data_IF_734300213830
#
_entry.id   IF_734300213830
#
_cell.length_a   1.000
_cell.length_b   1.000
_cell.length_c   1.000
_cell.angle_alpha   90.00
_cell.angle_beta   90.00
_cell.angle_gamma   90.00
#
_symmetry.space_group_name_H-M   'P 1'
#
loop_
_entity.id
_entity.type
_entity.pdbx_description
1 polymer ?
#
# COMPACT_ATOMS: atom_id res chain seq x y z
N UNK A 1 -23.80 6.24 -19.49
CA UNK A 1 -22.73 7.65 -19.32
C UNK A 1 -22.88 8.27 -18.03
N UNK A 2 -24.10 8.85 -17.97
CA UNK A 2 -24.67 9.86 -16.28
C UNK A 2 -24.37 8.47 -14.91
N UNK A 3 -25.00 7.62 -15.57
CA UNK A 3 -25.13 6.15 -14.34
C UNK A 3 -23.82 6.33 -14.12
N UNK A 4 -22.11 5.91 -14.68
CA UNK A 4 -21.31 5.08 -14.59
C UNK A 4 -20.52 6.31 -13.88
N UNK A 5 -20.87 7.93 -14.07
CA UNK A 5 -20.04 8.90 -13.69
C UNK A 5 -20.74 9.18 -12.04
N UNK A 6 -21.80 9.13 -11.90
CA UNK A 6 -22.52 9.31 -10.47
C UNK A 6 -21.98 8.15 -9.67
N UNK A 7 -21.86 7.15 -9.91
CA UNK A 7 -21.46 6.10 -9.27
C UNK A 7 -20.10 6.19 -9.11
N UNK A 8 -18.91 6.32 -10.09
CA UNK A 8 -17.91 6.68 -9.50
C UNK A 8 -17.55 7.81 -8.70
N UNK A 9 -18.30 8.80 -8.77
CA UNK A 9 -17.91 10.28 -8.11
C UNK A 9 -18.66 9.92 -7.03
N UNK A 10 -19.67 8.71 -6.27
CA UNK A 10 -19.79 8.32 -4.99
C UNK A 10 -19.03 7.75 -4.58
N UNK A 11 -18.50 6.75 -5.27
CA UNK A 11 -17.31 5.87 -4.93
C UNK A 11 -15.94 6.73 -4.02
N UNK A 12 -15.49 7.92 -5.26
CA UNK A 12 -14.47 8.17 -4.86
C UNK A 12 -14.59 9.03 -3.46
N UNK A 13 -15.95 9.50 -3.45
CA UNK A 13 -16.77 10.97 -2.11
C UNK A 13 -16.50 9.87 -1.34
N UNK A 14 -17.29 8.63 -1.28
CA UNK A 14 -16.97 7.97 0.11
C UNK A 14 -16.15 7.50 0.71
N UNK A 15 -15.13 7.27 -0.44
CA UNK A 15 -13.40 6.33 -0.60
C UNK A 15 -12.70 7.93 0.35
N UNK A 16 -12.82 8.95 -0.24
CA UNK A 16 -11.91 9.90 0.53
C UNK A 16 -12.41 10.69 1.63
N UNK A 17 -13.74 10.51 1.61
CA UNK A 17 -14.73 11.02 2.66
C UNK A 17 -14.29 9.81 4.37
N UNK A 18 -13.99 8.62 4.01
CA UNK A 18 -13.88 7.79 5.46
C UNK A 18 -12.47 8.24 5.30
N UNK A 19 -11.76 8.95 4.67
CA UNK A 19 -10.33 8.96 5.08
C UNK A 19 -10.05 10.27 5.95
N UNK A 20 -10.92 11.06 5.36
CA UNK A 20 -10.83 12.31 6.23
C UNK A 20 -11.78 11.73 7.68
N UNK A 21 -12.79 11.41 8.06
CA UNK A 21 -13.48 10.57 8.61
C UNK A 21 -12.61 9.87 9.98
N UNK A 22 -11.73 9.09 9.37
CA UNK A 22 -11.00 8.27 9.90
C UNK A 22 -9.72 9.44 10.47
N UNK A 23 -9.41 10.06 9.62
CA UNK A 23 -8.24 11.18 10.34
C UNK A 23 -8.66 12.19 11.01
N UNK A 24 -10.16 12.91 11.27
CA UNK A 24 -10.54 13.65 12.42
C UNK A 24 -11.19 12.89 13.87
N UNK A 25 -11.99 11.66 13.47
CA UNK A 25 -12.08 11.27 14.68
C UNK A 25 -11.39 10.15 15.40
N UNK A 26 -10.74 9.34 14.83
CA UNK A 26 -9.61 8.22 15.25
C UNK A 26 -8.34 8.48 14.57
N UNK A 27 -7.75 8.91 14.21
CA UNK A 27 -6.35 9.65 14.00
C UNK A 27 -5.64 11.03 14.69
N UNK A 28 -6.59 11.65 14.71
CA UNK A 28 -6.28 12.94 15.39
C UNK A 28 -6.00 12.70 17.14
N UNK A 29 -6.88 11.75 17.70
CA UNK A 29 -7.72 11.47 19.13
C UNK A 29 -6.65 10.76 19.71
N UNK A 30 -5.82 9.76 18.67
CA UNK A 30 -4.77 8.63 19.12
C UNK A 30 -3.38 9.54 18.77
N UNK A 31 -3.12 10.79 18.39
CA UNK A 31 -1.66 11.73 19.06
C UNK A 31 -1.75 11.84 20.61
N UNK A 32 -2.18 11.78 21.31
CA UNK A 32 -1.85 12.05 22.82
C UNK A 32 -1.19 10.61 23.17
N UNK A 33 -2.03 9.48 22.54
CA UNK A 33 -1.06 8.13 22.95
C UNK A 33 0.18 8.12 22.53
N UNK A 34 0.37 8.59 21.45
CA UNK A 34 1.87 8.71 20.64
C UNK A 34 2.99 9.32 21.36
N UNK A 35 2.79 10.74 22.45
CA UNK A 35 3.72 11.07 23.33
C UNK A 35 3.93 10.51 24.57
N UNK A 36 2.72 9.60 25.14
CA UNK A 36 2.53 8.64 26.49
C UNK A 36 3.51 7.29 26.30
N UNK A 37 2.89 7.01 24.76
CA UNK A 37 3.77 5.14 24.41
C UNK A 37 3.29 5.40 22.85
N UNK A 38 4.74 5.24 22.22
CA UNK A 38 4.79 5.22 20.94
C UNK A 38 4.98 3.71 20.16
N UNK A 39 5.21 2.48 21.27
CA UNK A 39 4.67 1.33 20.56
C UNK A 39 2.99 1.21 20.48
N UNK A 40 2.68 1.83 21.73
CA UNK A 40 0.84 1.65 21.38
C UNK A 40 0.49 2.18 20.55
N UNK A 41 1.30 3.27 20.33
CA UNK A 41 0.15 4.38 19.28
C UNK A 41 0.62 3.80 18.13
N UNK A 42 1.78 3.11 17.54
CA UNK A 42 1.58 2.28 16.28
C UNK A 42 0.83 0.98 15.95
N UNK A 43 0.55 0.15 17.38
CA UNK A 43 -0.21 -1.15 17.46
C UNK A 43 -1.71 -0.93 16.85
N UNK A 44 -2.00 0.80 17.69
CA UNK A 44 -3.20 0.62 17.81
C UNK A 44 -3.64 1.28 16.06
N UNK A 45 -2.51 2.17 15.80
CA UNK A 45 -2.99 2.70 14.16
C UNK A 45 -2.61 1.80 12.94
N UNK A 46 -2.03 0.74 13.25
CA UNK A 46 -1.64 -0.55 12.19
C UNK A 46 -2.96 -1.21 12.51
N UNK A 47 -4.01 -1.54 13.67
CA UNK A 47 -4.98 -2.39 13.52
C UNK A 47 -6.15 -1.40 13.14
N UNK A 48 -6.48 0.15 13.17
CA UNK A 48 -7.04 0.99 12.90
C UNK A 48 -7.31 0.83 11.06
N UNK A 49 -5.97 0.76 11.21
CA UNK A 49 -5.62 1.02 9.55
C UNK A 49 -6.16 0.00 8.21
N UNK A 50 -5.80 -1.35 8.85
CA UNK A 50 -6.19 -2.44 8.44
C UNK A 50 -7.89 -2.66 8.63
N UNK A 51 -8.45 -1.96 9.41
CA UNK A 51 -9.79 -1.87 9.67
C UNK A 51 -10.40 -1.31 8.91
N UNK A 52 -9.96 -0.01 8.40
CA UNK A 52 -10.18 1.14 7.55
C UNK A 52 -10.42 0.25 6.14
N UNK A 53 -9.09 -0.36 5.48
CA UNK A 53 -8.83 -1.41 4.26
C UNK A 53 -10.57 -2.42 3.80
N UNK A 54 -11.21 -2.75 4.74
CA UNK A 54 -12.12 -3.32 4.15
C UNK A 54 -13.34 -2.15 3.94
N UNK A 55 -13.13 -0.56 4.07
CA UNK A 55 -14.33 -0.25 3.64
C UNK A 55 -13.82 -0.16 2.00
N UNK A 56 -12.92 0.10 1.20
CA UNK A 56 -12.78 0.13 0.14
C UNK A 56 -12.78 -0.53 -0.52
N UNK A 57 -12.54 -2.11 0.11
CA UNK A 57 -12.82 -3.29 -0.38
C UNK A 57 -14.48 -3.66 -0.37
N UNK A 58 -15.44 -2.93 0.70
CA UNK A 58 -16.96 -2.84 0.56
C UNK A 58 -16.98 -2.43 -0.71
N UNK A 59 -16.76 -0.96 -0.69
CA UNK A 59 -17.23 -0.04 -1.79
C UNK A 59 -16.68 -0.60 -3.08
N UNK A 60 -15.43 -1.70 -3.77
CA UNK A 60 -15.18 -1.95 -4.69
C UNK A 60 -16.17 -2.94 -4.95
N UNK A 61 -16.40 -4.27 -4.38
CA UNK A 61 -18.08 -4.86 -4.32
C UNK A 61 -18.96 -4.86 -4.94
N UNK A 62 -19.42 -3.54 -3.98
CA UNK A 62 -20.80 -2.73 -3.65
C UNK A 62 -20.88 -2.02 -5.79
N UNK A 63 -19.91 -1.78 -6.40
CA UNK A 63 -20.02 -1.27 -7.43
C UNK A 63 -19.47 -2.56 -8.67
N UNK A 64 -19.70 -3.70 -8.12
CA UNK A 64 -19.21 -4.45 -8.79
C UNK A 64 -18.26 -5.10 -9.63
N UNK A 65 -16.92 -4.55 -8.94
CA UNK A 65 -15.53 -5.54 -9.03
C UNK A 65 -15.38 -6.57 -8.07
N UNK A 66 -15.00 -7.64 -8.93
CA UNK A 66 -14.71 -8.59 -8.26
C UNK A 66 -12.84 -8.71 -8.02
N UNK A 67 -12.03 -8.92 -7.20
CA UNK A 67 -10.80 -9.47 -7.28
C UNK A 67 -10.62 -10.83 -7.22
N UNK A 68 -9.87 -11.37 -7.76
CA UNK A 68 -9.60 -12.93 -7.68
C UNK A 68 -8.32 -13.12 -7.27
N UNK A 69 -7.85 -13.96 -6.47
CA UNK A 69 -6.67 -14.29 -5.85
C UNK A 69 -6.32 -16.08 -6.47
N UNK A 70 -5.21 -15.58 -5.91
CA UNK A 70 -4.61 -17.29 -6.95
C UNK A 70 -3.03 -17.51 -6.33
N UNK A 71 -2.68 -19.00 -6.13
CA UNK A 71 -1.13 -19.13 -5.62
C UNK A 71 -1.53 -18.83 -3.84
N UNK A 72 -0.16 -18.33 -3.68
CA UNK A 72 -0.04 -18.63 -1.91
C UNK A 72 -0.73 -17.73 -1.31
N UNK A 73 -1.24 -18.19 0.22
CA UNK A 73 -1.26 -17.23 1.29
C UNK A 73 -0.61 -16.22 1.67
N UNK A 74 -0.75 -14.81 2.17
CA UNK A 74 0.02 -14.05 2.97
C UNK A 74 -0.38 -14.16 4.44
N UNK A 75 0.85 -14.32 4.87
CA UNK A 75 0.41 -14.42 6.24
C UNK A 75 0.51 -13.38 7.04
N UNK A 76 -0.43 -12.53 7.42
CA UNK A 76 -0.47 -11.36 8.00
C UNK A 76 0.65 -10.94 9.49
N UNK A 77 1.03 -12.03 10.25
CA UNK A 77 1.91 -12.10 10.89
C UNK A 77 3.60 -12.17 10.49
N UNK A 78 3.90 -12.40 9.07
CA UNK A 78 5.03 -12.39 8.75
C UNK A 78 5.76 -10.74 8.51
N UNK A 79 7.01 -10.47 9.13
CA UNK A 79 7.69 -9.27 8.36
C UNK A 79 8.24 -9.83 7.06
N UNK A 80 7.54 -9.30 6.27
CA UNK A 80 8.07 -9.51 4.61
C UNK A 80 7.90 -8.01 3.49
N UNK A 81 8.94 -8.63 2.60
CA UNK A 81 8.85 -7.57 1.00
C UNK A 81 8.07 -8.30 0.08
N UNK A 82 6.69 -7.32 -0.04
CA UNK A 82 5.69 -7.25 -0.86
C UNK A 82 6.75 -6.63 -2.60
N UNK A 83 6.74 -7.44 -3.31
CA UNK A 83 6.91 -6.83 -4.51
C UNK A 83 5.79 -7.11 -5.94
N UNK A 84 5.33 -6.09 -6.30
CA UNK A 84 4.54 -5.81 -7.44
C UNK A 84 5.15 -5.50 -8.72
N UNK A 85 4.23 -5.85 -9.85
CA UNK A 85 4.23 -5.60 -11.05
C UNK A 85 3.66 -3.93 -10.99
N UNK A 86 3.90 -2.85 -11.84
CA UNK A 86 2.45 -1.52 -12.09
C UNK A 86 2.39 -0.85 -12.87
N UNK A 87 0.99 -1.75 -13.01
CA UNK A 87 0.79 -1.76 -14.49
C UNK A 87 -0.20 -0.24 -14.68
N UNK A 88 -0.51 0.32 -13.69
CA UNK A 88 -1.60 1.42 -13.75
C UNK A 88 -1.35 2.49 -12.56
N UNK A 89 -1.53 3.89 -12.53
CA UNK A 89 -1.48 4.43 -11.31
C UNK A 89 -2.49 4.45 -10.00
N UNK A 90 -3.35 3.53 -10.13
CA UNK A 90 -4.81 3.04 -9.32
C UNK A 90 -4.70 1.14 -9.20
N UNK A 91 -3.31 0.53 -9.28
CA UNK A 91 -3.10 -0.85 -8.53
C UNK A 91 -3.34 -0.96 -7.40
N UNK A 92 -3.02 0.20 -6.44
CA UNK A 92 -3.23 0.08 -4.86
C UNK A 92 -4.60 0.16 -4.54
N UNK A 93 -5.03 0.66 -5.10
CA UNK A 93 -6.56 0.60 -4.78
C UNK A 93 -7.63 -0.67 -4.95
N UNK A 94 -7.26 -1.61 -5.74
CA UNK A 94 -7.39 -3.13 -5.74
C UNK A 94 -6.39 -3.91 -4.66
N UNK A 95 -4.85 -3.66 -4.36
CA UNK A 95 -4.23 -4.30 -3.52
C UNK A 95 -4.99 -4.15 -2.36
N UNK A 96 -5.99 -3.67 -1.88
CA UNK A 96 -6.67 -3.82 -0.49
C UNK A 96 -7.41 -5.09 -0.62
N UNK A 97 -8.49 -5.07 -1.12
CA UNK A 97 -9.61 -6.15 -1.57
C UNK A 97 -8.60 -7.54 -1.69
N UNK A 98 -7.10 -7.54 -2.46
CA UNK A 98 -6.45 -8.85 -2.55
C UNK A 98 -5.42 -9.16 -0.94
N UNK A 99 -5.18 -8.18 -0.28
CA UNK A 99 -4.87 -8.32 0.96
C UNK A 99 -6.01 -8.97 1.56
N UNK A 100 -7.03 -8.16 1.55
CA UNK A 100 -8.24 -8.92 2.31
C UNK A 100 -8.53 -10.48 2.35
N UNK A 101 -8.56 -11.27 1.03
CA UNK A 101 -8.60 -12.16 0.52
C UNK A 101 -7.48 -13.14 1.05
N UNK A 102 -6.54 -12.89 1.02
CA UNK A 102 -4.83 -13.49 0.37
C UNK A 102 -4.52 -13.67 1.65
N UNK A 103 -4.76 -12.60 3.02
CA UNK A 103 -4.80 -13.06 4.68
C UNK A 103 -5.93 -13.69 5.17
N UNK A 104 -6.65 -14.31 4.94
CA UNK A 104 -7.96 -14.88 5.43
C UNK A 104 -7.14 -16.16 6.49
N UNK A 105 -8.02 -16.18 7.46
CA UNK A 105 -9.07 -16.03 7.78
C UNK A 105 -8.45 -14.36 9.12
N UNK A 106 -7.27 -14.70 9.28
CA UNK A 106 -6.39 -13.34 10.00
C UNK A 106 -6.75 -11.96 8.90
N UNK A 107 -7.53 -11.43 8.42
CA UNK A 107 -7.90 -10.22 7.71
C UNK A 107 -7.16 -8.70 8.33
N UNK A 108 -7.87 -8.76 9.61
CA UNK A 108 -7.33 -7.30 10.77
C UNK A 108 -6.32 -7.65 11.42
N UNK A 109 -5.30 -8.06 10.81
CA UNK A 109 -3.83 -8.48 11.00
C UNK A 109 -2.53 -7.83 10.80
N UNK A 110 -2.74 -7.59 8.68
CA UNK A 110 -1.70 -7.26 8.29
C UNK A 110 -1.19 -5.86 8.84
N UNK A 111 0.10 -5.91 8.77
CA UNK A 111 0.75 -4.44 8.80
C UNK A 111 1.51 -3.74 7.85
N UNK A 112 0.68 -3.59 6.38
CA UNK A 112 1.22 -3.43 5.05
C UNK A 112 1.06 -2.57 5.12
N UNK A 113 2.72 -1.45 4.28
CA UNK A 113 3.50 -0.24 4.09
C UNK A 113 3.91 -0.18 3.50
N UNK A 114 3.41 0.92 2.53
CA UNK A 114 4.16 1.40 1.15
C UNK A 114 5.22 2.19 1.42
N UNK A 115 5.65 1.61 -0.24
CA UNK A 115 6.77 2.78 -0.27
C UNK A 115 6.41 3.75 -1.50
N UNK A 116 6.06 4.70 -0.76
CA UNK A 116 5.27 6.08 -1.85
C UNK A 116 6.42 6.96 -2.35
N UNK A 117 6.23 7.86 -3.06
CA UNK A 117 6.74 9.29 -3.86
C UNK A 117 6.46 10.33 -2.61
N UNK A 118 8.03 10.92 -2.23
CA UNK A 118 7.75 11.96 -1.33
C UNK A 118 6.62 13.34 -1.40
N UNK A 119 6.14 13.40 -2.59
CA UNK A 119 5.49 14.40 -2.72
C UNK A 119 3.71 13.82 -2.02
N UNK A 120 3.61 12.46 -2.54
CA UNK A 120 2.51 11.96 -1.52
C UNK A 120 1.84 12.27 -0.46
N UNK A 121 3.03 12.61 0.29
CA UNK A 121 3.07 12.78 1.99
C UNK A 121 1.98 14.36 2.37
N UNK A 122 2.08 15.23 1.15
CA UNK A 122 1.80 16.44 1.20
C UNK A 122 0.20 16.40 0.84
N UNK A 123 -0.45 14.91 0.32
CA UNK A 123 -1.84 15.08 -0.04
C UNK A 123 -2.41 15.03 1.17
N UNK A 124 -3.67 15.78 1.68
CA UNK A 124 -4.98 16.42 2.73
C UNK A 124 -5.56 15.29 2.74
N UNK A 125 -5.54 14.84 3.86
CA UNK A 125 -6.33 13.37 4.06
C UNK A 125 -5.35 12.23 4.17
N UNK A 126 -5.01 11.53 2.75
CA UNK A 126 -4.09 10.40 2.53
C UNK A 126 -2.85 10.47 3.01
N UNK A 127 -2.55 11.40 2.45
CA UNK A 127 -0.96 11.57 2.83
C UNK A 127 -0.45 11.79 4.31
N UNK A 128 -1.70 12.53 4.86
CA UNK A 128 -1.62 12.67 6.39
C UNK A 128 -1.97 10.93 7.54
N UNK A 129 -2.76 10.41 7.09
CA UNK A 129 -2.91 8.96 7.07
C UNK A 129 -2.21 8.20 7.28
N UNK A 130 -1.46 7.86 5.79
CA UNK A 130 0.05 6.94 5.53
C UNK A 130 0.93 7.66 6.50
N UNK A 131 1.09 8.62 6.64
CA UNK A 131 2.30 9.64 7.46
C UNK A 131 2.42 8.91 8.83
N UNK A 132 0.94 9.01 9.57
CA UNK A 132 0.31 8.36 10.87
C UNK A 132 0.60 7.11 10.60
N UNK A 133 0.56 6.48 10.12
CA UNK A 133 0.42 4.96 9.73
C UNK A 133 2.01 4.29 9.34
N UNK A 134 2.35 5.08 9.09
CA UNK A 134 4.32 4.46 9.10
C UNK A 134 4.86 4.32 7.69
N UNK A 135 3.93 4.92 6.77
CA UNK A 135 4.37 3.95 5.51
C UNK A 135 5.49 4.82 5.15
N UNK A 136 6.71 4.49 4.32
CA UNK A 136 7.99 5.17 3.77
C UNK A 136 7.29 6.29 2.76
N UNK A 137 8.49 6.72 2.53
CA UNK A 137 8.64 7.94 1.18
C UNK A 137 9.72 7.63 0.94
N UNK A 138 9.65 7.85 -0.62
CA UNK A 138 11.51 8.04 -1.29
C UNK A 138 11.27 8.92 -1.91
N UNK A 139 12.48 9.93 -2.36
CA UNK A 139 12.95 11.18 -3.58
C UNK A 139 12.85 10.41 -4.65
N UNK A 140 13.30 9.30 -4.49
CA UNK A 140 14.18 8.35 -6.06
C UNK A 140 15.19 8.93 -6.42
N UNK A 141 16.39 9.61 -4.89
CA UNK A 141 17.57 9.67 -5.20
C UNK A 141 18.06 9.19 -4.31
N UNK A 142 18.98 7.83 -4.46
CA UNK A 142 19.70 6.80 -3.84
C UNK A 142 20.16 8.09 -1.83
N UNK A 143 21.28 8.69 -2.77
CA UNK A 143 22.13 9.44 -1.80
C UNK A 143 20.99 10.16 -0.54
N UNK A 144 19.89 10.61 -1.02
CA UNK A 144 18.91 11.28 -0.11
C UNK A 144 18.31 10.41 0.91
N UNK A 145 17.64 9.17 -0.06
CA UNK A 145 16.66 8.16 0.48
C UNK A 145 17.28 7.34 1.88
N UNK A 146 18.73 7.00 1.11
CA UNK A 146 19.48 5.89 2.33
C UNK A 146 19.27 6.19 3.78
N UNK A 147 19.89 7.10 4.54
CA UNK A 147 19.32 7.65 5.59
C UNK A 147 18.13 7.72 6.02
N UNK A 148 17.28 7.54 5.36
CA UNK A 148 16.06 7.97 5.73
C UNK A 148 15.76 6.75 6.09
N UNK A 149 15.73 5.81 5.06
CA UNK A 149 15.07 4.67 4.23
C UNK A 149 16.06 3.58 6.16
N UNK A 150 16.73 3.38 6.22
CA UNK A 150 17.83 3.58 7.43
C UNK A 150 17.20 3.60 8.53
N UNK A 151 16.77 4.51 9.03
CA UNK A 151 16.31 4.80 9.70
C UNK A 151 15.00 4.66 10.26
N UNK A 152 13.97 4.40 9.05
CA UNK A 152 13.03 3.92 9.53
C UNK A 152 12.73 2.54 9.99
N UNK A 153 13.46 1.55 8.62
CA UNK A 153 13.66 -0.10 9.05
C UNK A 153 14.25 -0.24 10.57
N UNK A 154 15.08 0.80 10.74
CA UNK A 154 15.65 0.26 12.35
C UNK A 154 14.63 0.26 13.20
N UNK A 155 13.56 1.64 13.27
CA UNK A 155 12.60 1.55 13.81
C UNK A 155 11.32 0.41 13.91
N UNK A 156 11.27 -0.42 12.49
CA UNK A 156 10.27 -1.21 12.39
C UNK A 156 10.76 -2.30 12.90
N UNK A 157 12.22 -2.79 12.87
CA UNK A 157 12.37 -3.86 13.78
C UNK A 157 12.61 -3.78 15.42
N UNK A 158 12.77 -2.23 15.85
CA UNK A 158 12.79 -2.26 17.12
C UNK A 158 11.67 -2.21 18.13
N UNK A 159 10.51 -2.41 17.15
CA UNK A 159 9.59 -1.97 17.76
C UNK A 159 8.72 -3.71 17.95
N UNK A 160 9.55 -4.63 17.44
CA UNK A 160 9.18 -6.45 16.87
C UNK A 160 8.02 -6.79 16.86
N UNK A 161 7.37 -5.73 15.78
CA UNK A 161 5.85 -5.91 15.64
C UNK A 161 6.09 -6.19 13.56
N UNK A 162 5.90 -7.62 13.54
CA UNK A 162 5.90 -8.12 12.12
C UNK A 162 5.47 -6.76 11.04
N UNK A 163 6.12 -6.80 10.00
CA UNK A 163 5.48 -5.61 9.15
C UNK A 163 5.97 -6.26 7.74
N UNK A 164 4.68 -5.60 6.58
CA UNK A 164 4.93 -6.19 5.25
C UNK A 164 4.96 -4.60 4.10
N UNK A 165 6.48 -4.53 3.76
CA UNK A 165 6.68 -3.25 2.82
C UNK A 165 6.33 -3.67 1.67
N UNK A 166 5.42 -2.83 0.86
CA UNK A 166 4.95 -3.03 -0.21
C UNK A 166 6.17 -2.13 -1.48
N UNK A 167 6.73 -2.77 -2.35
CA UNK A 167 7.87 -1.52 -3.54
C UNK A 167 6.98 -2.15 -4.77
N UNK A 168 7.21 -1.12 -5.41
CA UNK A 168 7.13 -1.41 -7.28
C UNK A 168 8.73 -1.33 -7.47
N UNK A 169 9.45 -2.87 -7.95
CA UNK A 169 10.91 -2.09 -8.69
C UNK A 169 10.56 -1.70 -9.84
N UNK A 170 9.66 -1.63 -10.68
CA UNK A 170 9.50 -0.40 -11.45
C UNK A 170 9.65 0.98 -11.54
N UNK A 171 9.03 1.07 -10.70
CA UNK A 171 9.05 2.75 -9.77
C UNK A 171 8.47 3.56 -10.73
N UNK A 172 7.55 3.45 -11.60
CA UNK A 172 6.62 3.74 -12.64
C UNK A 172 5.57 2.75 -13.16
N UNK A 173 4.47 3.58 -13.13
CA UNK A 173 3.37 2.50 -13.78
C UNK A 173 4.06 2.32 -15.88
N UNK A 174 3.03 1.38 -16.31
CA UNK A 174 3.38 1.08 -17.64
C UNK A 174 2.70 1.48 -18.49
N UNK A 175 3.30 2.63 -18.67
CA UNK A 175 2.54 4.08 -20.24
C UNK A 175 3.62 3.26 -21.06
N UNK A 176 2.85 3.97 -22.25
CA UNK A 176 3.52 3.41 -23.64
C UNK A 176 5.08 4.45 -23.65
N UNK A 177 4.92 5.33 -22.68
CA UNK A 177 6.34 6.89 -22.81
C UNK A 177 7.72 5.83 -22.08
N UNK A 178 7.01 5.08 -20.62
CA UNK A 178 8.00 4.31 -19.78
C UNK A 178 8.75 3.11 -20.64
N UNK A 179 7.51 2.50 -21.52
CA UNK A 179 8.14 1.19 -22.01
C UNK A 179 9.31 1.45 -23.10
N UNK A 180 8.95 3.29 -23.75
CA UNK A 180 9.94 2.73 -24.74
C UNK A 180 11.10 3.27 -23.89
N UNK A 181 11.40 3.98 -22.73
CA UNK A 181 12.35 4.28 -22.19
C UNK A 181 12.82 2.81 -21.25
N UNK A 182 12.14 1.91 -20.74
CA UNK A 182 12.57 1.16 -20.30
C UNK A 182 13.14 0.00 -21.67
N UNK A 183 12.98 0.03 -23.06
CA UNK A 183 13.64 -0.86 -23.58
C UNK A 183 14.37 -0.13 -24.29
N UNK A 184 14.54 1.37 -24.49
CA UNK A 184 16.00 1.94 -24.45
C UNK A 184 17.01 1.91 -23.85
N UNK A 185 16.35 1.53 -22.89
CA UNK A 185 17.86 0.94 -21.50
C UNK A 185 18.11 -0.57 -21.80
N UNK A 186 17.34 -1.43 -22.16
CA UNK A 186 17.31 -2.69 -22.45
C UNK A 186 18.66 -3.10 -23.22
N UNK A 187 18.47 -1.98 -24.62
CA UNK A 187 19.11 -2.15 -25.61
C UNK A 187 20.19 -2.03 -25.66
N UNK A 188 20.29 -0.79 -24.45
CA UNK A 188 21.87 -0.64 -24.21
C UNK A 188 22.89 -1.39 -23.11
N UNK A 189 22.27 -2.28 -22.65
CA UNK A 189 22.43 -3.58 -21.25
C UNK A 189 22.44 -4.66 -21.92
N UNK A 190 22.05 -5.10 -23.50
CA UNK A 190 21.59 -6.31 -23.74
C UNK A 190 20.64 -7.32 -23.20
N UNK A 191 19.66 -6.43 -22.58
CA UNK A 191 19.02 -6.87 -22.24
C UNK A 191 16.96 -7.21 -23.23
N UNK A 192 16.86 -8.49 -22.68
CA UNK A 192 14.93 -8.69 -23.58
C UNK A 192 14.92 -6.89 -23.25
N UNK A 193 13.57 -7.13 -24.54
CA UNK A 193 12.71 -6.15 -23.93
C UNK A 193 11.32 -6.46 -23.95
N UNK A 194 10.62 -5.75 -22.60
CA UNK A 194 9.61 -6.45 -22.31
C UNK A 194 8.20 -5.20 -22.63
N UNK A 195 7.28 -6.11 -22.30
CA UNK A 195 5.83 -5.51 -23.17
C UNK A 195 4.90 -5.17 -22.34
N UNK A 196 4.95 -6.20 -20.89
CA UNK A 196 4.04 -6.25 -20.39
C UNK A 196 4.63 -5.98 -18.80
N UNK A 197 5.50 -5.71 -18.43
CA UNK A 197 6.43 -5.04 -17.24
C UNK A 197 7.17 -4.19 -17.49
N UNK A 198 7.92 -3.07 -16.64
CA UNK A 198 9.20 -2.11 -16.86
C UNK A 198 10.59 -3.47 -16.30
N UNK A 199 11.52 -3.11 -16.61
CA UNK A 199 12.32 -3.67 -15.99
C UNK A 199 12.98 -2.97 -14.51
N UNK A 200 13.39 -4.18 -13.90
CA UNK A 200 12.62 -3.48 -12.01
C UNK A 200 14.15 -2.92 -11.84
N UNK A 201 14.17 -1.93 -11.12
CA UNK A 201 15.17 -0.93 -10.46
C UNK A 201 15.48 -1.94 -9.23
N UNK A 202 16.63 -2.23 -9.50
CA UNK A 202 17.41 -3.18 -7.70
C UNK A 202 17.63 -2.68 -6.60
N UNK A 203 18.17 -1.97 -6.48
CA UNK A 203 18.94 -0.77 -5.66
C UNK A 203 17.62 -0.76 -4.05
N UNK A 204 16.78 0.10 -4.68
CA UNK A 204 15.54 -0.20 -3.50
C UNK A 204 15.45 -1.68 -3.12
N UNK A 205 15.11 -2.39 -3.56
CA UNK A 205 14.91 -4.20 -3.31
C UNK A 205 15.56 -4.39 -2.73
N UNK A 206 17.21 -4.82 -2.77
CA UNK A 206 18.04 -4.98 -2.52
C UNK A 206 18.51 -4.53 -1.16
N UNK A 207 18.42 -3.21 -0.81
CA UNK A 207 18.69 -2.76 0.65
C UNK A 207 17.57 -3.21 2.03
N UNK A 208 16.45 -2.93 1.12
CA UNK A 208 15.60 -3.26 2.25
C UNK A 208 15.18 -4.88 2.41
N UNK A 209 15.84 -5.52 1.31
CA UNK A 209 16.15 -7.15 1.82
C UNK A 209 17.05 -7.67 2.56
N UNK A 210 17.96 -6.88 2.38
CA UNK A 210 19.64 -7.31 3.12
C UNK A 210 19.35 -6.44 4.31
N UNK A 211 18.46 -5.54 4.67
CA UNK A 211 18.44 -4.78 6.26
C UNK A 211 17.58 -5.59 6.71
N UNK A 212 16.26 -6.10 6.03
CA UNK A 212 15.86 -7.30 6.82
C UNK A 212 16.30 -8.37 7.32
N UNK A 213 17.15 -9.11 6.06
CA UNK A 213 17.89 -10.36 6.30
C UNK A 213 18.62 -10.16 7.82
N UNK A 214 19.46 -8.99 7.82
CA UNK A 214 20.57 -8.92 9.07
C UNK A 214 20.49 -8.40 9.86
N UNK A 215 18.52 -7.92 10.05
CA UNK A 215 18.53 -8.17 11.00
C UNK A 215 17.74 -8.93 11.89
N UNK A 216 17.75 -10.28 11.20
CA UNK A 216 17.08 -11.54 11.54
C UNK A 216 15.38 -11.01 11.15
N UNK A 217 14.94 -10.32 10.45
CA UNK A 217 13.71 -9.99 10.30
C UNK A 217 12.98 -9.74 9.30
N UNK A 218 13.59 -10.76 8.21
CA UNK A 218 12.78 -10.77 6.96
C UNK A 218 12.20 -12.77 7.27
N UNK A 219 10.90 -12.56 7.15
CA UNK A 219 10.38 -13.92 7.26
C UNK A 219 9.97 -14.61 5.64
N UNK A 220 9.93 -13.45 4.66
CA UNK A 220 10.04 -13.98 3.10
C UNK A 220 9.79 -12.96 2.55
N UNK A 221 9.51 -13.39 1.18
CA UNK A 221 8.97 -12.61 -0.10
C UNK A 221 7.83 -12.49 -0.72
N UNK A 222 6.68 -11.97 -0.77
CA UNK A 222 5.90 -12.12 -1.49
C UNK A 222 6.03 -11.51 -3.08
N UNK A 223 6.24 -12.06 -4.09
CA UNK A 223 5.95 -11.83 -5.66
C UNK A 223 4.66 -11.66 -5.43
N UNK A 224 4.31 -10.32 -6.37
CA UNK A 224 2.79 -9.79 -6.35
C UNK A 224 2.14 -9.78 -7.41
N UNK A 225 1.72 -10.38 -9.12
CA UNK A 225 1.09 -9.84 -10.13
C UNK A 225 -0.21 -9.73 -10.35
N UNK A 226 -0.33 -8.18 -10.73
CA UNK A 226 -1.99 -7.54 -11.04
C UNK A 226 -2.12 -8.03 -12.51
N UNK A 227 -3.19 -8.38 -12.71
CA UNK A 227 -3.57 -8.26 -13.86
C UNK A 227 -5.18 -8.17 -14.35
N UNK A 228 -4.88 -7.04 -15.21
CA UNK A 228 -6.63 -6.87 -15.99
C UNK A 228 -6.90 -7.33 -17.00
N UNK A 229 -8.17 -8.16 -17.12
CA UNK A 229 -8.47 -9.32 -18.14
C UNK A 229 -9.52 -8.26 -18.99
N UNK A 230 -10.20 -7.43 -18.29
CA UNK A 230 -11.29 -6.37 -19.03
C UNK A 230 -10.64 -5.05 -19.27
N UNK A 231 -11.01 -4.34 -18.54
CA UNK A 231 -10.79 -2.45 -18.45
C UNK A 231 -9.33 -2.23 -17.45
N UNK A 232 -8.65 -1.66 -18.28
CA UNK A 232 -7.22 -1.16 -17.47
C UNK A 232 -7.46 0.22 -17.13
N UNK A 233 -8.03 0.70 -16.05
CA UNK A 233 -7.58 1.85 -15.02
C UNK A 233 -6.61 2.95 -15.09
N UNK A 234 -6.33 3.42 -16.03
CA UNK A 234 -5.31 4.29 -16.17
C UNK A 234 -4.92 5.09 -14.91
N UNK A 235 -5.72 5.87 -14.68
CA UNK A 235 -5.65 7.16 -13.71
C UNK A 235 -7.06 7.40 -12.33
N UNK A 236 -6.80 8.22 -11.49
CA UNK A 236 -8.43 8.50 -10.68
C UNK A 236 -9.10 9.06 -11.58
N UNK A 237 -9.20 9.10 -12.66
CA UNK A 237 -9.78 10.20 -13.82
C UNK A 237 -10.91 8.69 -13.73
N UNK A 238 -10.63 8.00 -14.18
CA UNK A 238 -11.19 6.43 -14.10
C UNK A 238 -12.26 6.13 -13.32
N UNK A 239 -11.59 6.28 -12.08
CA UNK A 239 -12.16 5.80 -10.33
C UNK A 239 -13.63 7.09 -10.52
N UNK A 240 -13.17 7.95 -10.65
CA UNK A 240 -14.15 9.46 -10.50
C UNK A 240 -15.82 9.05 -12.21
N UNK A 241 -14.64 8.93 -13.33
CA UNK A 241 -15.74 8.27 -14.13
C UNK A 241 -16.55 7.39 -14.12
N UNK A 242 -16.11 6.45 -13.25
CA UNK A 242 -16.61 5.21 -13.31
C UNK A 242 -16.77 4.25 -13.94
N UNK A 243 -15.10 4.17 -14.77
CA UNK A 243 -14.86 3.57 -15.75
C UNK A 243 -13.67 1.98 -14.94
N UNK A 244 -14.57 1.39 -13.83
CA UNK A 244 -14.12 0.32 -13.18
C UNK A 244 -13.84 -1.02 -13.85
N UNK A 245 -12.44 -2.13 -13.87
CA UNK A 245 -13.11 -2.83 -14.30
C UNK A 245 -13.77 -3.71 -14.05
N UNK A 246 -14.48 -4.90 -14.18
CA UNK A 246 -15.34 -6.06 -14.04
C UNK A 246 -14.63 -7.01 -12.84
N UNK A 247 -13.21 -7.28 -13.09
CA UNK A 247 -12.29 -8.34 -12.53
C UNK A 247 -10.98 -7.90 -12.38
N UNK A 248 -10.73 -8.21 -11.51
CA UNK A 248 -8.95 -7.88 -11.38
C UNK A 248 -7.96 -9.23 -10.73
N UNK A 249 -7.11 -9.46 -11.11
CA UNK A 249 -6.16 -10.68 -10.37
C UNK A 249 -5.68 -10.52 -10.14
N UNK A 250 -5.04 -11.07 -9.06
CA UNK A 250 -3.66 -11.25 -8.32
C UNK A 250 -3.04 -12.83 -8.19
N UNK A 251 -2.26 -13.14 -9.10
CA UNK A 251 -0.86 -14.28 -8.70
C UNK A 251 -0.18 -13.83 -6.92
N UNK A 252 -0.62 -14.60 -5.95
CA UNK A 252 0.81 -14.49 -4.97
C UNK A 252 1.53 -15.91 -4.98
N UNK A 253 2.63 -14.94 -5.15
CA UNK A 253 4.17 -15.88 -4.58
C UNK A 253 5.37 -15.83 -3.26
N UNK A 254 4.65 -16.97 -2.76
CA UNK A 254 5.52 -16.67 -0.99
C UNK A 254 6.42 -17.33 -1.26
N UNK A 255 7.94 -16.29 -1.36
CA UNK A 255 8.88 -17.35 -1.42
C UNK A 255 9.78 -17.02 0.19
N UNK A 256 9.87 -18.00 0.58
CA UNK A 256 10.53 -18.01 2.04
C UNK A 256 11.97 -17.08 2.23
N UNK A 257 12.34 -16.44 3.33
CA UNK A 257 13.85 -15.54 3.44
C UNK A 257 14.99 -16.63 3.08
N UNK A 258 14.69 -18.02 3.66
CA UNK A 258 16.06 -19.03 3.10
C UNK A 258 16.20 -19.01 2.13
N UNK A 259 15.21 -18.93 0.33
CA UNK A 259 15.46 -19.04 -0.44
C UNK A 259 15.78 -17.66 -0.87
N UNK A 260 16.19 -16.84 -0.37
CA UNK A 260 16.10 -15.38 -0.93
C UNK A 260 17.73 -15.14 -0.56
N UNK A 261 18.98 -14.90 -2.14
CA UNK A 261 19.92 -14.96 -1.42
C UNK A 261 20.32 -13.40 -0.90
N UNK A 262 21.38 -13.41 0.06
CA UNK A 262 22.05 -12.93 1.13
C UNK A 262 23.06 -12.03 -0.14
N UNK A 263 23.73 -12.26 -0.99
CA UNK A 263 24.74 -11.19 -1.69
C UNK A 263 24.15 -10.36 -2.22
N UNK A 264 24.12 -9.11 -2.62
CA UNK A 264 23.39 -8.14 -3.17
C UNK A 264 23.61 -8.20 -4.94
N UNK A 265 24.58 -9.04 -5.61
CA UNK A 265 24.59 -9.15 -7.11
C UNK A 265 23.63 -10.22 -6.98
N UNK A 266 23.78 -11.67 -6.36
CA UNK A 266 22.93 -12.11 -6.63
C UNK A 266 21.17 -12.11 -6.28
N UNK A 267 21.10 -10.98 -5.61
CA UNK A 267 19.60 -10.55 -5.56
C UNK A 267 19.62 -9.58 -6.34
N UNK A 268 20.24 -8.71 -7.22
CA UNK A 268 20.14 -8.32 -8.34
C UNK A 268 19.49 -9.17 -9.45
N UNK A 269 20.49 -9.82 -9.66
CA UNK A 269 19.68 -11.31 -10.61
C UNK A 269 18.79 -11.79 -10.18
N UNK A 270 18.49 -12.45 -9.19
CA UNK A 270 17.03 -12.81 -8.92
C UNK A 270 16.09 -11.81 -9.18
N UNK A 271 15.82 -10.66 -8.68
CA UNK A 271 14.75 -9.52 -8.95
C UNK A 271 14.66 -9.88 -10.41
N UNK A 272 15.53 -9.45 -11.37
CA UNK A 272 15.38 -9.63 -12.80
C UNK A 272 15.58 -10.98 -13.02
N UNK A 273 15.29 -11.86 -13.22
CA UNK A 273 14.64 -13.10 -13.06
C UNK A 273 13.63 -13.45 -12.75
N UNK A 274 12.76 -12.88 -11.28
CA UNK A 274 11.67 -12.23 -11.15
C UNK A 274 10.97 -11.82 -11.84
N UNK A 275 10.94 -10.81 -12.49
CA UNK A 275 10.23 -9.83 -13.63
C UNK A 275 10.62 -10.56 -14.44
N UNK A 276 11.35 -11.34 -15.33
CA UNK A 276 11.57 -12.49 -16.59
C UNK A 276 10.01 -13.02 -16.11
N UNK A 277 9.68 -13.91 -15.60
CA UNK A 277 9.00 -14.64 -15.07
C UNK A 277 7.48 -13.98 -14.96
N UNK A 278 7.27 -13.04 -14.66
CA UNK A 278 6.37 -11.74 -14.28
C UNK A 278 5.53 -11.62 -15.91
N UNK A 279 7.03 -11.28 -16.66
CA UNK A 279 6.77 -10.76 -18.72
C UNK A 279 5.82 -11.90 -18.67
N UNK A 280 6.60 -13.28 -18.81
CA UNK A 280 5.81 -14.40 -19.48
C UNK A 280 4.79 -14.42 -18.55
N UNK A 281 4.10 -14.63 -17.41
CA UNK A 281 2.74 -14.70 -17.03
C UNK A 281 2.14 -13.79 -17.50
N UNK A 282 2.41 -12.19 -17.45
CA UNK A 282 1.38 -11.72 -17.91
C UNK A 282 1.02 -11.43 -19.81
N UNK A 283 1.91 -11.94 -20.31
CA UNK A 283 1.92 -12.36 -21.76
C UNK A 283 1.01 -13.66 -22.00
N UNK A 284 0.87 -14.67 -21.17
CA UNK A 284 0.13 -15.55 -21.13
C UNK A 284 -1.53 -15.13 -20.36
N UNK A 285 -1.23 -14.16 -19.84
CA UNK A 285 -2.63 -13.74 -18.82
C UNK A 285 -3.50 -12.79 -19.72
N UNK A 286 -2.69 -12.30 -21.13
CA UNK A 286 -2.94 -11.37 -22.02
C UNK A 286 -3.87 -11.95 -22.60
N UNK A 287 -3.41 -13.20 -23.29
CA UNK A 287 -4.24 -14.18 -24.38
C UNK A 287 -5.50 -14.70 -23.25
N UNK A 288 -5.53 -15.84 -22.12
CA UNK A 288 -5.95 -16.59 -20.98
C UNK A 288 -7.13 -15.72 -20.24
N UNK A 289 -6.43 -14.00 -19.95
CA UNK A 289 -7.20 -13.50 -19.16
C UNK A 289 -7.39 -14.02 -17.74
N UNK A 290 -6.41 -15.08 -17.67
CA UNK A 290 -6.25 -15.44 -15.92
C UNK A 290 -5.49 -15.66 -15.74
N UNK A 291 -5.36 -15.84 -14.30
CA UNK A 291 -3.51 -16.79 -13.94
C UNK A 291 -4.01 -17.81 -13.44
N UNK A 292 -5.52 -18.50 -13.48
CA UNK A 292 -5.69 -19.63 -13.08
C UNK A 292 -6.79 -20.29 -13.84
N UNK A 293 -7.15 -21.65 -13.98
CA UNK A 293 -8.43 -22.04 -14.38
C UNK A 293 -9.13 -21.61 -12.89
N UNK A 294 -9.97 -21.81 -14.00
CA UNK A 294 -11.68 -21.41 -12.51
C UNK A 294 -11.92 -21.54 -10.74
N UNK A 295 -11.15 -23.27 -11.35
CA UNK A 295 -11.50 -23.80 -10.00
C UNK A 295 -10.19 -23.76 -8.81
N UNK A 296 -9.10 -23.08 -9.31
CA UNK A 296 -8.03 -22.94 -8.55
C UNK A 296 -7.80 -21.23 -7.76
N UNK A 297 -9.36 -20.51 -7.78
CA UNK A 297 -9.34 -19.19 -7.38
C UNK A 297 -9.94 -19.18 -5.81
N UNK A 298 -9.28 -18.65 -5.13
CA UNK A 298 -9.53 -18.70 -3.35
C UNK A 298 -10.85 -18.10 -3.55
N UNK A 299 -11.88 -18.99 -2.42
CA UNK A 299 -13.06 -18.63 -1.65
C UNK A 299 -13.33 -17.49 -0.98
N UNK A 300 -14.33 -16.61 -1.81
CA UNK A 300 -14.81 -15.47 -1.30
C UNK A 300 -15.25 -15.39 0.43
N UNK A 301 -14.59 -14.32 1.15
CA UNK A 301 -15.05 -14.67 2.29
C UNK A 301 -16.20 -14.21 2.98
N UNK A 302 -16.50 -14.79 3.89
CA UNK A 302 -18.04 -14.33 4.42
C UNK A 302 -18.30 -12.56 4.49
N UNK A 303 -18.89 -12.09 4.10
CA UNK A 303 -18.40 -10.45 3.74
C UNK A 303 -19.36 -9.68 4.79
N UNK A 304 -19.71 -10.52 5.90
CA UNK A 304 -19.74 -10.21 7.23
C UNK A 304 -18.87 -8.68 7.74
N UNK A 305 -17.54 -8.80 7.59
CA UNK A 305 -16.40 -7.84 8.16
C UNK A 305 -16.81 -6.37 6.90
N UNK A 306 -16.87 -6.74 5.91
CA UNK A 306 -16.85 -5.77 4.89
C UNK A 306 -18.72 -5.35 5.04
N UNK A 307 -19.66 -5.84 5.48
CA UNK A 307 -20.79 -5.34 5.62
C UNK A 307 -20.55 -4.60 7.02
N UNK A 308 -19.91 -4.72 8.19
CA UNK A 308 -20.00 -4.15 9.07
C UNK A 308 -19.39 -2.77 8.66
N UNK A 309 -17.87 -2.74 8.28
CA UNK A 309 -17.34 -1.90 7.74
C UNK A 309 -17.90 -0.98 6.84
N UNK A 310 -18.49 -1.25 5.83
CA UNK A 310 -19.31 -0.40 4.94
C UNK A 310 -20.26 0.63 5.79
N UNK A 311 -21.09 -0.35 6.56
CA UNK A 311 -22.25 0.61 7.43
C UNK A 311 -21.53 1.26 8.54
N UNK A 312 -20.39 1.08 9.23
CA UNK A 312 -19.39 1.96 9.96
C UNK A 312 -18.94 3.10 9.77
N UNK A 313 -18.50 2.69 8.71
CA UNK A 313 -17.77 4.22 7.95
C UNK A 313 -18.41 5.68 7.25
N UNK A 314 -19.39 4.73 6.74
CA UNK A 314 -20.40 5.34 6.16
C UNK A 314 -20.73 6.29 6.86
N UNK A 315 -21.55 5.95 8.30
CA UNK A 315 -21.90 6.19 9.20
C UNK A 315 -20.71 7.74 9.90
N UNK A 316 -19.69 6.91 9.73
CA UNK A 316 -19.15 8.06 10.53
C UNK A 316 -18.29 9.32 9.59
N UNK A 317 -18.36 8.80 7.96
CA UNK A 317 -18.64 10.16 7.21
C UNK A 317 -19.74 10.72 6.97
N UNK A 318 -21.14 10.46 7.07
CA UNK A 318 -21.91 11.71 7.51
C UNK A 318 -22.13 11.94 8.77
N UNK A 319 -21.42 11.66 9.68
CA UNK A 319 -21.39 12.17 10.97
C UNK A 319 -20.30 13.20 11.07
N UNK A 320 -19.66 13.33 10.35
CA UNK A 320 -18.09 13.77 9.75
C UNK A 320 -18.50 15.33 9.36
N UNK A 321 -19.50 14.72 8.19
CA UNK A 321 -19.93 16.16 7.55
C UNK A 321 -21.52 16.74 8.19
N UNK A 322 -21.99 16.30 8.98
CA UNK A 322 -22.79 16.82 9.94
C UNK A 322 -22.23 17.85 10.85
N UNK A 323 -21.19 17.40 11.86
CA UNK A 323 -20.16 18.16 12.40
C UNK A 323 -19.49 18.52 12.07
N UNK A 324 -19.10 19.18 10.86
CA UNK A 324 -18.49 19.99 10.12
C UNK A 324 -19.60 21.23 9.86
N UNK A 325 -20.91 20.89 9.17
CA UNK A 325 -21.90 21.99 9.01
C UNK A 325 -22.66 22.22 10.57
N UNK A 326 -22.40 22.13 12.00
CA UNK A 326 -23.96 22.26 12.80
C UNK A 326 -22.84 22.56 13.93
N UNK A 327 -21.15 22.05 13.99
CA UNK A 327 -20.42 21.52 15.81
C UNK A 327 -19.50 22.98 15.41
N UNK A 328 -19.19 24.44 15.97
CA UNK A 328 -17.76 25.36 15.97
C UNK A 328 -16.86 24.42 16.33
N UNK A 329 -17.06 23.99 17.48
CA UNK A 329 -16.24 22.94 18.45
C UNK A 329 -15.11 22.04 17.34
N UNK A 330 -16.55 21.51 16.61
CA UNK A 330 -15.52 20.42 15.34
C UNK A 330 -14.82 21.04 14.45
N UNK A 331 -15.19 22.11 13.89
CA UNK A 331 -15.09 23.18 12.87
C UNK A 331 -13.38 23.20 13.63
N UNK A 332 -13.31 23.67 14.49
CA UNK A 332 -12.24 24.61 15.22
C UNK A 332 -11.22 23.06 15.38
N UNK A 333 -11.39 22.01 15.24
CA UNK A 333 -10.58 20.82 15.91
C UNK A 333 -10.28 20.01 14.74
N UNK A 334 -11.06 20.53 13.62
CA UNK A 334 -10.61 20.43 11.92
C UNK A 334 -9.19 21.45 11.75
N UNK A 335 -9.99 22.57 11.42
CA UNK A 335 -8.96 23.49 11.28
C UNK A 335 -7.43 23.38 12.08
N UNK A 336 -7.46 23.46 13.03
CA UNK A 336 -6.62 23.20 13.88
C UNK A 336 -5.44 21.78 13.68
N UNK A 337 -6.49 20.71 13.25
CA UNK A 337 -5.56 19.46 12.49
C UNK A 337 -4.82 19.75 11.42
N UNK A 338 -5.62 20.06 10.95
CA UNK A 338 -5.62 20.44 9.20
C UNK A 338 -4.12 21.74 9.00
N UNK A 339 -3.95 22.67 10.04
CA UNK A 339 -3.22 23.32 9.76
C UNK A 339 -1.94 22.67 10.36
N UNK A 340 -2.17 22.10 11.79
CA UNK A 340 -0.91 21.42 11.50
C UNK A 340 -0.23 20.64 11.20
N UNK A 341 -1.21 19.67 9.91
CA UNK A 341 -0.26 18.85 9.38
C UNK A 341 0.00 19.68 8.22
N UNK A 342 -0.54 20.35 7.80
CA UNK A 342 0.03 21.26 6.46
C UNK A 342 1.35 22.09 6.96
N UNK A 343 1.27 22.55 8.45
CA UNK A 343 2.56 22.70 8.31
C UNK A 343 3.73 21.54 8.90
N UNK A 344 3.42 20.91 9.15
CA UNK A 344 4.36 19.51 8.86
C UNK A 344 4.68 18.66 7.90
N UNK A 345 3.52 19.39 7.12
CA UNK A 345 4.24 18.71 5.55
C UNK A 345 4.99 20.09 5.06
N UNK A 346 4.84 21.14 5.13
CA UNK A 346 6.10 22.57 5.02
C UNK A 346 7.23 22.11 4.99
N UNK A 347 7.03 21.99 6.41
CA UNK A 347 8.28 22.45 8.00
C UNK A 347 9.09 21.47 8.19
N UNK A 348 8.76 20.20 7.75
CA UNK A 348 9.14 19.32 8.54
C UNK A 348 9.74 18.26 7.22
N UNK A 349 10.69 17.10 7.92
CA UNK A 349 10.17 15.96 7.23
C UNK A 349 9.21 14.38 7.14
N UNK A 350 8.08 15.07 7.91
CA UNK A 350 6.79 14.51 7.61
C UNK A 350 6.88 13.73 9.25
N UNK A 351 5.48 13.53 9.59
CA UNK A 351 5.02 12.81 10.59
C UNK A 351 5.51 11.63 11.41
N UNK A 352 5.79 11.08 10.18
CA UNK A 352 6.59 9.71 10.35
C UNK A 352 8.02 9.60 10.78
N UNK A 353 8.65 11.12 10.64
CA UNK A 353 10.45 10.69 10.99
C UNK A 353 9.89 11.40 12.35
N UNK A 354 8.98 12.44 12.81
CA UNK A 354 8.97 12.42 14.40
C UNK A 354 8.31 11.91 15.65
N UNK A 355 7.64 11.01 14.66
CA UNK A 355 7.39 9.40 15.58
C UNK A 355 8.81 8.69 15.81
N UNK A 356 9.22 8.67 15.03
CA UNK A 356 10.82 7.47 14.87
C UNK A 356 11.31 8.35 15.73
N UNK A 357 11.55 9.83 15.57
CA UNK A 357 12.20 10.56 16.21
C UNK A 357 12.29 10.27 17.99
N UNK A 358 10.80 10.43 18.05
CA UNK A 358 9.94 10.43 19.94
C UNK A 358 9.68 9.64 20.07
N UNK A 359 9.75 8.01 19.65
CA UNK A 359 10.60 6.37 19.48
C UNK A 359 11.88 6.35 20.05
N UNK A 360 12.93 6.92 19.61
CA UNK A 360 13.94 6.62 20.63
C UNK A 360 14.76 7.02 21.62
N UNK A 361 14.08 8.66 21.41
CA UNK A 361 13.96 9.55 22.97
C UNK A 361 13.24 8.79 23.92
N UNK A 362 11.89 8.31 23.64
CA UNK A 362 11.03 7.79 24.97
C UNK A 362 11.54 6.42 25.35
N UNK A 363 12.15 5.86 24.30
CA UNK A 363 12.68 4.45 24.45
C UNK A 363 14.08 4.81 25.63
N UNK A 364 14.77 5.56 25.41
CA UNK A 364 16.22 6.25 25.98
C UNK A 364 15.51 6.68 27.54
N UNK A 365 14.60 7.25 27.84
CA UNK A 365 13.91 7.46 28.80
C UNK A 365 13.37 6.42 29.49
N UNK A 366 12.53 5.76 29.40
CA UNK A 366 11.34 4.79 29.76
C UNK A 366 12.00 3.25 29.68
N UNK A 367 12.76 2.66 29.23
CA UNK A 367 13.52 1.12 28.61
C UNK A 367 14.83 1.18 29.13
N UNK A 368 15.31 2.04 30.19
CA UNK A 368 16.70 1.60 30.63
C UNK A 368 16.39 0.55 32.11
#
# INVERSE_FOLDING_TARGET
MMRGFLCGTLYCALWYGSIVAGFLFIACPLLPLLLLSPPRFRKCGDLLFSCWELYPTALLEMIGVRVIISGDHISPNESAIMVMNHRTRVDWNFLWAAMYQACMPSIAAHKLKFILKDPIRHIPGPGWIMQMNGFLYITRRWEEDKGRLSRTLDYLVALKRRTQLLIFPEGTDLTASNIRKSNSYAEKNGLPRHEYTLHPKTTGFCYLTRHFQHAGYLDAVYDLTIGYPDYIPQSEIDLITGKMPKEVHFNVHRIASADVPEDENELKCWLEKRWQYKEEMLKRFSETKSFCGKDNAWPMPDGISLKIALVFWTILTGTMVLMLLTSPLFQIWTLAHAILFIMLSIFSTGFNQLEIGWYWRWKSIFTR
#
